data_IF_888208380011
#
_entry.id   IF_888208380011
#
_cell.length_a   1.000
_cell.length_b   1.000
_cell.length_c   1.000
_cell.angle_alpha   90.00
_cell.angle_beta   90.00
_cell.angle_gamma   90.00
#
_symmetry.space_group_name_H-M   'P 1'
#
loop_
_entity.id
_entity.type
_entity.pdbx_description
1 polymer ?
#
# COMPACT_ATOMS: atom_id res chain seq x y z
N UNK A 1 -32.23 -18.77 -82.53
CA UNK A 1 -30.63 -18.61 -81.43
C UNK A 1 -30.90 -17.81 -80.50
N UNK A 2 -30.59 -18.82 -79.30
CA UNK A 2 -30.71 -18.09 -77.83
C UNK A 2 -30.12 -16.79 -77.62
N UNK A 3 -30.45 -16.19 -76.23
CA UNK A 3 -30.03 -15.53 -75.57
C UNK A 3 -31.10 -14.99 -74.64
N UNK A 4 -31.35 -15.32 -72.95
CA UNK A 4 -31.63 -14.76 -71.93
C UNK A 4 -30.63 -13.94 -71.00
N UNK A 5 -30.99 -12.38 -71.30
CA UNK A 5 -29.84 -12.59 -69.49
C UNK A 5 -30.24 -12.91 -67.71
N UNK A 6 -29.40 -13.71 -67.41
CA UNK A 6 -29.67 -14.02 -65.96
C UNK A 6 -29.19 -12.54 -65.19
N UNK A 7 -30.00 -12.02 -64.59
CA UNK A 7 -30.46 -10.58 -63.68
C UNK A 7 -29.90 -11.68 -62.44
N UNK A 8 -28.31 -11.88 -61.81
CA UNK A 8 -27.47 -12.36 -60.69
C UNK A 8 -28.08 -10.60 -59.91
N UNK A 9 -29.15 -10.68 -58.61
CA UNK A 9 -28.88 -9.87 -57.86
C UNK A 9 -27.97 -10.19 -56.39
N UNK A 10 -26.41 -9.48 -56.05
CA UNK A 10 -25.83 -10.00 -54.82
C UNK A 10 -26.21 -8.84 -53.48
N UNK A 11 -27.18 -9.57 -52.93
CA UNK A 11 -27.42 -9.33 -51.58
C UNK A 11 -25.70 -8.79 -50.99
N UNK A 12 -25.26 -7.63 -50.91
CA UNK A 12 -24.16 -6.98 -49.93
C UNK A 12 -24.76 -7.36 -48.74
N UNK A 13 -24.70 -8.21 -47.65
CA UNK A 13 -24.82 -8.10 -46.17
C UNK A 13 -23.68 -7.44 -45.62
N UNK A 14 -23.81 -5.89 -45.19
CA UNK A 14 -22.84 -5.40 -44.06
C UNK A 14 -23.00 -5.91 -42.79
N UNK A 15 -22.26 -6.65 -42.12
CA UNK A 15 -21.95 -6.74 -41.15
C UNK A 15 -21.15 -6.10 -40.50
N UNK A 16 -22.05 -5.27 -39.38
CA UNK A 16 -21.93 -4.52 -38.64
C UNK A 16 -21.33 -5.12 -37.20
N UNK A 17 -19.68 -5.02 -37.38
CA UNK A 17 -19.46 -5.26 -35.87
C UNK A 17 -19.19 -4.23 -34.90
N UNK A 18 -20.35 -4.64 -33.95
CA UNK A 18 -20.15 -3.49 -33.01
C UNK A 18 -19.43 -3.68 -31.69
N UNK A 19 -17.86 -3.55 -32.12
CA UNK A 19 -17.05 -3.41 -31.52
C UNK A 19 -17.43 -2.99 -30.07
N UNK A 20 -17.47 -3.93 -29.29
CA UNK A 20 -18.27 -3.54 -27.53
C UNK A 20 -16.76 -3.22 -26.94
N UNK A 21 -15.84 -1.83 -27.13
CA UNK A 21 -15.14 -1.00 -26.69
C UNK A 21 -14.75 -1.65 -24.76
N UNK A 22 -14.57 -3.15 -24.62
CA UNK A 22 -14.21 -2.91 -22.95
C UNK A 22 -13.27 -2.16 -22.69
N UNK A 23 -13.90 -1.21 -21.30
CA UNK A 23 -13.04 -0.49 -20.72
C UNK A 23 -12.51 -2.00 -20.13
N UNK A 24 -10.74 -1.27 -20.35
CA UNK A 24 -10.07 -2.07 -19.56
C UNK A 24 -10.39 -1.84 -18.13
N UNK A 25 -11.00 -2.47 -17.07
CA UNK A 25 -11.25 -2.10 -16.14
C UNK A 25 -9.45 -2.30 -15.35
N UNK A 26 -9.03 -1.57 -13.98
CA UNK A 26 -8.26 -0.91 -13.87
C UNK A 26 -7.97 -2.55 -12.72
N UNK A 27 -7.41 -3.69 -12.83
CA UNK A 27 -7.28 -4.61 -12.84
C UNK A 27 -6.75 -4.55 -11.09
N UNK A 28 -7.25 -4.68 -9.95
CA UNK A 28 -6.87 -4.42 -8.52
C UNK A 28 -6.64 -5.88 -7.81
N UNK A 29 -5.65 -6.35 -7.10
CA UNK A 29 -5.48 -7.68 -6.12
C UNK A 29 -7.07 -7.69 -5.60
N UNK A 30 -7.35 -8.99 -5.45
CA UNK A 30 -8.99 -8.78 -4.12
C UNK A 30 -7.93 -9.44 -2.90
N UNK A 31 -8.73 -8.87 -1.56
CA UNK A 31 -8.50 -8.73 -0.70
C UNK A 31 -8.91 -10.42 -0.39
N UNK A 32 -8.24 -10.88 0.45
CA UNK A 32 -8.59 -12.60 0.94
C UNK A 32 -9.86 -12.46 2.00
N UNK A 33 -11.07 -13.19 1.68
CA UNK A 33 -12.08 -12.65 3.21
C UNK A 33 -11.59 -13.33 4.44
N UNK A 34 -11.83 -12.45 5.48
CA UNK A 34 -11.50 -12.98 6.53
C UNK A 34 -10.07 -12.47 7.31
N UNK A 35 -9.63 -12.72 8.29
CA UNK A 35 -8.45 -12.04 8.52
C UNK A 35 -7.14 -13.13 8.24
N UNK A 36 -6.41 -11.71 8.43
CA UNK A 36 -4.65 -12.54 7.67
C UNK A 36 -3.77 -12.57 8.77
N UNK A 37 -2.96 -13.49 8.86
CA UNK A 37 -1.66 -13.51 9.90
C UNK A 37 -0.79 -12.86 9.37
N UNK A 38 -0.26 -11.28 9.97
CA UNK A 38 0.75 -10.66 9.85
C UNK A 38 2.38 -10.71 10.55
N UNK A 39 3.03 -11.17 10.55
CA UNK A 39 4.95 -10.66 11.02
C UNK A 39 5.54 -9.58 10.34
N UNK A 40 5.42 -8.37 10.64
CA UNK A 40 6.06 -7.30 9.95
C UNK A 40 6.15 -6.33 11.37
N UNK A 41 7.30 -4.80 11.16
CA UNK A 41 7.12 -4.34 11.83
C UNK A 41 6.91 -3.24 11.08
N UNK A 42 5.64 -2.22 11.42
CA UNK A 42 5.18 -0.73 10.73
C UNK A 42 5.43 0.42 11.67
N UNK A 43 5.11 1.51 10.93
CA UNK A 43 4.91 2.89 11.95
C UNK A 43 4.15 3.73 11.73
N UNK A 44 3.73 4.39 12.50
CA UNK A 44 1.97 5.81 13.15
C UNK A 44 2.67 5.97 11.52
N UNK A 45 1.51 6.29 10.77
CA UNK A 45 0.99 7.35 10.05
C UNK A 45 0.95 8.55 10.92
N UNK A 46 1.52 9.59 9.94
CA UNK A 46 2.04 10.91 10.82
C UNK A 46 0.09 11.93 9.91
N UNK A 47 -0.12 11.11 9.61
CA UNK A 47 -1.47 12.55 9.26
C UNK A 47 -2.36 12.58 10.36
N UNK A 48 -2.52 12.47 11.17
CA UNK A 48 -3.37 12.69 12.28
C UNK A 48 -2.14 12.86 13.89
N UNK A 49 -2.71 13.59 14.68
CA UNK A 49 -1.36 13.50 15.82
C UNK A 49 -1.77 12.52 16.91
N UNK A 50 -2.41 11.43 16.57
CA UNK A 50 -2.29 10.41 17.43
C UNK A 50 -3.08 9.39 17.09
N UNK A 51 -2.78 8.24 16.87
CA UNK A 51 -3.36 6.89 16.84
C UNK A 51 -4.36 6.24 18.00
N UNK A 52 -5.42 6.36 17.97
CA UNK A 52 -5.98 5.32 18.97
C UNK A 52 -6.45 3.08 19.05
N UNK A 53 -5.62 2.82 20.20
CA UNK A 53 -5.38 1.76 19.89
C UNK A 53 -6.76 1.15 20.61
N UNK A 54 -7.49 -0.17 20.11
CA UNK A 54 -8.54 -0.12 20.44
C UNK A 54 -8.99 -1.99 21.04
N UNK A 55 -9.73 -2.34 21.49
CA UNK A 55 -9.95 -3.86 22.53
C UNK A 55 -10.24 -4.51 21.31
N UNK A 56 -11.06 -4.18 20.26
CA UNK A 56 -11.34 -4.73 18.71
C UNK A 56 -11.61 -4.32 17.60
N UNK A 57 -11.61 -4.84 16.86
CA UNK A 57 -11.36 -4.44 15.11
C UNK A 57 -12.95 -3.46 14.88
N UNK A 58 -13.42 -2.48 15.60
CA UNK A 58 -14.69 -1.38 15.42
C UNK A 58 -14.30 -0.52 16.19
N UNK A 59 -14.83 0.69 15.52
CA UNK A 59 -14.91 1.74 15.73
C UNK A 59 -15.64 2.06 17.26
N UNK A 60 -16.53 1.80 17.55
CA UNK A 60 -17.40 1.48 18.55
C UNK A 60 -16.70 0.36 20.00
N UNK A 61 -15.71 -0.01 19.24
CA UNK A 61 -14.56 -0.78 20.66
C UNK A 61 -13.97 0.03 21.49
N UNK A 62 -13.86 -0.41 23.12
CA UNK A 62 -12.78 0.47 24.08
C UNK A 62 -11.90 0.98 23.76
N UNK A 63 -11.64 2.36 23.86
CA UNK A 63 -10.35 2.46 23.39
C UNK A 63 -9.17 2.55 25.09
N UNK A 64 -8.16 1.74 24.31
CA UNK A 64 -7.47 1.13 25.69
C UNK A 64 -5.92 1.72 25.53
N UNK A 65 -5.67 3.04 24.45
CA UNK A 65 -4.81 3.94 24.66
C UNK A 65 -4.60 4.64 23.23
N UNK A 66 -3.59 5.14 23.36
CA UNK A 66 -3.08 6.38 21.91
C UNK A 66 -1.34 5.78 21.59
N UNK A 67 -1.27 5.93 20.34
CA UNK A 67 0.27 5.92 20.33
C UNK A 67 0.32 7.51 19.61
N UNK A 68 1.29 8.21 19.67
CA UNK A 68 1.66 9.52 19.22
C UNK A 68 2.01 9.82 17.92
N UNK A 69 1.68 10.18 16.99
CA UNK A 69 1.99 10.35 15.49
C UNK A 69 2.77 11.70 15.23
N UNK A 70 2.45 12.54 15.79
CA UNK A 70 2.60 13.76 15.39
C UNK A 70 2.99 14.42 16.70
N UNK A 71 4.30 15.48 16.79
CA UNK A 71 4.44 15.99 17.80
C UNK A 71 3.46 17.18 18.47
N UNK A 72 3.24 17.11 19.77
CA UNK A 72 2.18 17.90 20.37
C UNK A 72 2.76 19.22 20.30
N UNK A 73 1.74 20.56 19.91
CA UNK A 73 2.30 21.70 20.19
C UNK A 73 3.25 22.11 21.54
N UNK A 74 4.26 22.46 20.83
CA UNK A 74 4.86 22.96 22.06
C UNK A 74 6.05 21.78 22.20
N UNK A 75 6.02 20.67 21.65
CA UNK A 75 7.14 20.08 21.92
C UNK A 75 8.15 19.38 21.10
N UNK A 76 9.21 18.98 21.01
CA UNK A 76 10.42 19.15 19.69
C UNK A 76 9.64 18.23 18.76
N UNK A 77 10.17 18.48 17.73
CA UNK A 77 10.08 17.33 16.57
C UNK A 77 11.17 16.01 16.93
N UNK A 78 9.75 15.02 16.61
CA UNK A 78 10.64 13.67 16.54
C UNK A 78 11.12 13.69 15.42
N UNK A 79 12.26 13.26 15.15
CA UNK A 79 12.85 12.47 13.81
C UNK A 79 12.52 11.45 13.26
N UNK A 80 11.93 9.84 14.57
CA UNK A 80 11.50 9.01 13.81
C UNK A 80 9.90 8.71 14.81
N UNK A 81 8.97 8.15 13.86
CA UNK A 81 7.65 7.38 14.05
C UNK A 81 7.11 6.70 15.16
N UNK A 82 6.45 6.47 15.71
CA UNK A 82 6.41 5.18 16.56
C UNK A 82 6.42 3.84 16.25
N UNK A 83 7.41 3.02 15.87
CA UNK A 83 6.96 1.49 15.28
C UNK A 83 6.24 0.69 15.98
N UNK A 84 5.87 -0.20 15.54
CA UNK A 84 5.08 -1.55 16.32
C UNK A 84 5.00 -2.70 15.08
N UNK A 85 4.80 -3.73 15.84
CA UNK A 85 4.47 -4.74 15.24
C UNK A 85 3.19 -5.05 14.68
N UNK A 86 3.08 -5.68 13.53
CA UNK A 86 1.54 -6.13 12.96
C UNK A 86 1.28 -7.53 12.88
N UNK A 87 0.14 -7.84 13.63
CA UNK A 87 0.29 -9.39 14.07
C UNK A 87 -1.05 -10.28 13.40
N UNK A 88 -2.06 -8.87 12.83
CA UNK A 88 -3.05 -9.22 11.86
C UNK A 88 -3.68 -7.93 11.14
N UNK A 89 -4.09 -8.96 10.23
CA UNK A 89 -4.94 -7.56 8.95
C UNK A 89 -6.42 -8.39 8.90
N UNK A 90 -7.50 -7.29 9.67
CA UNK A 90 -9.37 -7.74 9.10
C UNK A 90 -10.04 -6.77 9.32
N UNK A 91 -10.47 -6.55 7.86
CA UNK A 91 -11.42 -6.02 7.43
C UNK A 91 -11.60 -4.40 7.40
N UNK A 92 -10.14 -3.77 7.38
CA UNK A 92 -9.62 -2.51 7.75
C UNK A 92 -8.91 -1.90 8.36
N UNK A 93 -8.72 -3.03 9.94
CA UNK A 93 -8.35 -3.27 11.19
C UNK A 93 -6.83 -3.59 11.30
N UNK A 94 -5.59 -3.54 11.96
CA UNK A 94 -4.62 -3.86 12.26
C UNK A 94 -4.73 -4.81 13.65
N UNK A 95 -4.31 -5.92 14.07
CA UNK A 95 -4.06 -6.11 15.13
C UNK A 95 -2.86 -6.12 15.60
N UNK A 96 -1.99 -4.85 16.23
CA UNK A 96 -0.31 -4.46 16.93
C UNK A 96 -0.16 -4.81 17.83
N UNK A 97 1.19 -4.67 18.18
CA UNK A 97 1.77 -5.66 19.20
C UNK A 97 3.47 -4.44 19.59
N UNK A 98 3.69 -4.51 20.88
CA UNK A 98 5.22 -4.25 21.30
C UNK A 98 5.33 -2.40 20.37
N UNK A 99 4.79 -1.56 21.02
CA UNK A 99 4.40 -0.09 20.15
C UNK A 99 6.49 0.34 20.79
N UNK A 100 6.93 0.83 20.52
CA UNK A 100 8.12 1.46 20.47
C UNK A 100 8.79 3.02 20.11
N UNK A 101 9.14 3.35 21.03
CA UNK A 101 9.90 4.60 20.94
C UNK A 101 11.48 5.00 20.71
N UNK A 102 11.67 3.47 20.80
CA UNK A 102 13.09 3.28 21.12
C UNK A 102 14.09 4.36 20.14
N UNK A 103 13.67 4.71 19.11
CA UNK A 103 14.87 5.28 18.12
C UNK A 103 15.13 6.68 18.52
N UNK A 104 13.91 7.16 18.72
CA UNK A 104 13.98 8.67 19.72
C UNK A 104 14.75 8.50 20.97
N UNK A 105 14.49 7.67 21.96
CA UNK A 105 15.27 7.86 22.87
C UNK A 105 16.87 7.27 22.66
N UNK A 106 16.97 6.37 21.97
CA UNK A 106 18.45 6.07 21.69
C UNK A 106 19.42 7.29 20.82
N UNK A 107 18.73 8.19 19.67
CA UNK A 107 18.97 9.05 19.23
C UNK A 107 19.02 10.50 20.28
N UNK A 108 17.91 10.63 21.16
CA UNK A 108 18.13 11.64 22.20
C UNK A 108 17.82 11.21 23.44
N UNK A 109 18.88 10.79 23.73
CA UNK A 109 18.63 10.34 25.31
C UNK A 109 18.33 11.34 26.51
N UNK A 110 18.48 12.57 26.19
CA UNK A 110 17.99 13.94 26.79
C UNK A 110 17.03 14.38 27.04
N UNK A 111 15.74 13.79 26.02
CA UNK A 111 14.63 14.01 26.13
C UNK A 111 13.90 13.22 27.06
N UNK A 112 12.82 13.84 27.69
CA UNK A 112 12.08 12.81 28.57
C UNK A 112 10.84 11.86 27.07
N UNK A 113 10.36 10.21 27.36
CA UNK A 113 10.21 9.37 26.71
C UNK A 113 8.55 9.61 26.26
N UNK A 114 8.54 9.79 25.30
CA UNK A 114 6.65 9.86 24.69
C UNK A 114 6.07 8.92 25.54
N UNK A 115 4.70 9.96 26.36
CA UNK A 115 3.76 8.78 26.47
C UNK A 115 3.15 7.78 25.35
N UNK A 116 3.08 6.43 25.42
CA UNK A 116 2.25 5.55 24.40
C UNK A 116 1.97 4.41 25.27
N UNK A 117 1.19 3.61 24.61
CA UNK A 117 0.23 3.04 24.53
C UNK A 117 1.18 1.59 24.17
N UNK A 118 1.72 0.45 24.81
CA UNK A 118 2.92 -0.57 24.33
C UNK A 118 2.12 -1.55 24.36
N UNK A 119 1.12 -2.19 25.04
CA UNK A 119 0.02 -3.13 24.55
C UNK A 119 -0.50 -3.76 23.79
N UNK A 120 -1.02 -4.68 23.64
CA UNK A 120 -1.63 -5.29 22.16
C UNK A 120 -3.05 -4.73 21.96
N UNK A 121 -3.38 -4.26 20.75
CA UNK A 121 -5.05 -3.89 20.37
C UNK A 121 -5.05 -3.56 18.59
N UNK A 122 -6.08 -3.06 18.27
CA UNK A 122 -6.82 -2.85 16.96
C UNK A 122 -6.29 -1.09 16.73
N UNK A 123 -5.75 -1.15 15.92
CA UNK A 123 -5.84 0.46 14.92
C UNK A 123 -6.07 0.10 13.54
N UNK A 124 -6.59 1.39 13.11
CA UNK A 124 -7.23 1.69 11.33
C UNK A 124 -5.97 0.85 10.46
N UNK A 125 -6.37 0.55 9.43
CA UNK A 125 -5.12 0.06 8.51
C UNK A 125 -4.80 1.40 8.05
N UNK A 126 -5.18 2.48 8.02
CA UNK A 126 -4.52 3.73 7.16
C UNK A 126 -3.42 4.16 8.02
N UNK A 127 -3.93 4.12 9.59
CA UNK A 127 -2.87 4.76 10.31
C UNK A 127 -1.55 4.26 10.32
N UNK A 128 -1.42 2.93 9.99
CA UNK A 128 0.10 2.56 9.61
C UNK A 128 0.60 2.51 8.41
N UNK A 129 1.79 2.54 8.14
CA UNK A 129 2.75 2.89 7.00
C UNK A 129 3.94 1.57 6.90
N UNK A 130 4.18 1.70 6.12
CA UNK A 130 5.61 0.31 5.77
C UNK A 130 6.24 0.87 4.13
N UNK A 131 7.22 0.71 4.77
CA UNK A 131 8.38 0.76 3.62
C UNK A 131 8.37 -0.75 2.27
N UNK A 132 8.27 -0.02 1.15
CA UNK A 132 8.05 -1.60 0.23
C UNK A 132 9.64 -0.70 -1.04
N UNK A 133 10.44 -1.84 -0.95
CA UNK A 133 11.56 -1.98 -1.01
C UNK A 133 11.36 -2.74 -2.49
N UNK A 134 10.16 -2.45 -3.14
CA UNK A 134 9.77 -3.35 -4.80
C UNK A 134 9.35 -2.29 -5.67
N UNK A 135 9.67 -2.92 -6.80
CA UNK A 135 8.84 -1.85 -8.33
C UNK A 135 7.89 -2.74 -8.77
N UNK A 136 7.45 -3.74 -8.13
CA UNK A 136 6.76 -4.66 -8.79
C UNK A 136 5.60 -4.87 -7.71
N UNK A 137 3.82 -4.85 -8.61
CA UNK A 137 3.15 -5.07 -7.21
C UNK A 137 2.20 -6.62 -8.18
N UNK A 138 1.41 -7.51 -7.57
CA UNK A 138 1.19 -8.57 -8.01
C UNK A 138 -0.10 -8.74 -7.71
N UNK A 139 -1.43 -9.16 -8.79
CA UNK A 139 -2.49 -9.56 -8.53
C UNK A 139 -2.63 -10.76 -7.07
N UNK A 140 -1.74 -11.92 -6.59
CA UNK A 140 -1.53 -12.71 -5.80
C UNK A 140 -0.47 -12.23 -5.73
N UNK A 141 -0.21 -13.10 -3.78
CA UNK A 141 1.11 -13.22 -3.33
C UNK A 141 1.87 -14.24 -4.01
N UNK A 142 2.21 -14.03 -4.82
CA UNK A 142 2.61 -14.86 -6.29
C UNK A 142 3.65 -14.02 -7.07
N UNK A 143 4.70 -14.60 -7.31
CA UNK A 143 5.42 -13.81 -8.28
C UNK A 143 5.15 -13.97 -9.69
N UNK A 144 4.47 -15.51 -10.07
CA UNK A 144 4.29 -15.90 -11.19
C UNK A 144 2.83 -14.83 -11.36
N UNK A 145 2.19 -14.73 -10.58
CA UNK A 145 0.86 -13.89 -11.30
C UNK A 145 0.88 -12.64 -11.84
N UNK A 146 -0.31 -12.46 -12.39
CA UNK A 146 -0.13 -11.22 -13.03
C UNK A 146 0.35 -9.83 -12.46
N UNK A 147 1.17 -9.51 -13.02
CA UNK A 147 2.03 -7.76 -12.63
C UNK A 147 0.82 -6.81 -12.63
N UNK A 148 0.84 -6.27 -11.26
CA UNK A 148 -0.59 -4.74 -11.63
C UNK A 148 0.21 -3.45 -11.63
N UNK A 149 1.32 -3.85 -11.58
CA UNK A 149 2.34 -2.68 -10.43
C UNK A 149 3.95 -3.02 -11.72
N UNK A 150 4.32 -1.70 -12.12
CA UNK A 150 5.58 -1.71 -12.75
C UNK A 150 6.08 -0.45 -12.64
N UNK A 151 6.65 -0.14 -11.72
CA UNK A 151 8.20 1.11 -11.72
C UNK A 151 8.97 1.25 -12.00
N UNK A 152 9.17 0.14 -13.17
CA UNK A 152 10.64 0.06 -13.56
C UNK A 152 11.80 -0.21 -12.48
N UNK A 153 12.88 0.59 -12.54
CA UNK A 153 13.64 0.33 -11.39
C UNK A 153 13.45 1.34 -10.05
N UNK A 154 12.32 2.37 -9.85
CA UNK A 154 11.71 3.06 -8.75
C UNK A 154 11.35 1.63 -7.61
N UNK A 155 11.69 2.13 -6.13
CA UNK A 155 11.02 1.23 -5.23
C UNK A 155 9.49 2.10 -4.87
N UNK A 156 8.24 1.34 -4.36
CA UNK A 156 7.28 1.89 -4.06
C UNK A 156 7.65 3.22 -2.94
N UNK A 157 8.37 2.86 -2.14
CA UNK A 157 8.50 3.79 -1.52
C UNK A 157 9.41 4.85 -1.86
N UNK A 158 10.06 5.12 -2.96
CA UNK A 158 10.73 6.45 -3.49
C UNK A 158 9.52 7.23 -4.18
N UNK A 159 8.79 6.46 -4.84
CA UNK A 159 8.02 7.05 -5.67
C UNK A 159 6.45 7.09 -5.60
N UNK A 160 5.96 6.16 -4.19
CA UNK A 160 5.04 6.50 -3.87
C UNK A 160 4.84 6.77 -2.20
N UNK A 161 3.40 6.26 -1.82
CA UNK A 161 2.69 6.25 -0.70
C UNK A 161 2.12 4.92 -0.40
N UNK A 162 2.10 4.26 0.84
CA UNK A 162 1.02 2.88 1.29
C UNK A 162 -0.27 3.92 2.23
N UNK A 163 -1.24 3.65 1.07
CA UNK A 163 -2.69 4.46 1.76
C UNK A 163 -3.43 3.07 2.83
N UNK A 164 -3.12 2.13 2.80
CA UNK A 164 -3.65 1.21 3.51
C UNK A 164 -3.00 -0.34 3.67
N UNK A 165 -2.98 -0.92 4.90
CA UNK A 165 -2.66 -2.51 4.95
C UNK A 165 -3.63 -3.21 5.33
N UNK A 166 -4.20 -3.75 4.00
CA UNK A 166 -5.35 -4.80 3.81
C UNK A 166 -5.44 -6.20 3.94
N UNK A 167 -4.54 -6.73 3.66
CA UNK A 167 -3.75 -8.02 4.33
C UNK A 167 -2.53 -8.82 4.24
N UNK A 168 -2.03 -9.96 4.81
CA UNK A 168 -0.46 -10.64 4.35
C UNK A 168 -0.55 -12.09 3.81
N UNK A 169 -0.08 -12.27 3.55
CA UNK A 169 0.35 -13.89 2.92
C UNK A 169 2.04 -14.20 3.24
N UNK A 170 2.73 -14.85 4.09
CA UNK A 170 3.71 -14.86 4.34
C UNK A 170 5.29 -13.73 4.26
N UNK A 171 5.14 -13.33 3.37
CA UNK A 171 6.35 -12.00 3.13
C UNK A 171 5.85 -11.10 2.34
N UNK A 172 4.59 -11.20 2.05
CA UNK A 172 3.94 -10.41 1.03
C UNK A 172 2.60 -9.52 1.62
N UNK A 173 2.81 -8.83 1.16
CA UNK A 173 1.43 -7.64 1.84
C UNK A 173 0.53 -6.99 1.01
N UNK A 174 -0.38 -7.28 1.07
CA UNK A 174 -1.49 -6.32 0.00
C UNK A 174 -1.39 -4.92 0.32
N UNK A 175 -1.66 -4.05 -0.18
CA UNK A 175 -1.76 -2.31 0.31
C UNK A 175 -2.67 -1.97 -1.06
N UNK A 176 -3.26 -1.11 -0.51
CA UNK A 176 -3.57 0.15 -1.24
C UNK A 176 -2.82 1.33 -1.38
N UNK A 177 -2.46 1.64 -2.40
CA UNK A 177 -1.05 2.29 -2.66
C UNK A 177 -1.14 3.32 -3.67
N UNK A 178 -0.51 4.77 -3.63
CA UNK A 178 -1.11 5.71 -4.54
C UNK A 178 1.01 5.80 -5.03
N UNK A 179 0.98 6.14 -6.19
CA UNK A 179 2.32 6.38 -6.51
C UNK A 179 1.96 8.07 -7.39
N UNK A 180 2.57 8.99 -6.70
CA UNK A 180 2.25 10.28 -7.33
C UNK A 180 3.59 10.79 -7.15
N UNK A 181 4.74 10.51 -7.76
CA UNK A 181 5.95 10.72 -8.13
C UNK A 181 6.64 10.20 -8.96
N UNK A 182 7.49 10.14 -9.68
CA UNK A 182 8.09 9.91 -10.88
C UNK A 182 9.97 10.30 -10.85
N UNK A 183 10.52 9.26 -11.45
CA UNK A 183 11.64 9.82 -11.95
C UNK A 183 11.90 10.65 -13.14
N UNK A 184 12.54 11.55 -12.80
CA UNK A 184 12.94 12.76 -14.32
C UNK A 184 13.62 11.86 -15.11
N UNK A 185 13.66 12.30 -16.26
CA UNK A 185 14.99 12.67 -17.04
C UNK A 185 16.28 12.95 -16.78
N UNK A 186 16.43 13.54 -15.47
CA UNK A 186 17.62 14.09 -15.07
C UNK A 186 18.11 13.46 -14.09
N UNK A 187 17.08 12.54 -13.42
CA UNK A 187 17.40 11.21 -12.77
C UNK A 187 16.49 11.71 -11.21
N UNK A 188 15.81 13.00 -10.95
CA UNK A 188 15.81 13.59 -9.91
C UNK A 188 13.90 13.00 -9.72
N UNK A 189 14.00 12.59 -8.19
CA UNK A 189 12.25 12.57 -7.79
C UNK A 189 11.61 13.50 -8.16
N UNK A 190 10.31 13.67 -9.31
CA UNK A 190 9.66 14.64 -8.96
C UNK A 190 8.13 14.11 -9.23
N UNK A 191 7.55 15.11 -8.52
CA UNK A 191 5.62 15.37 -8.59
C UNK A 191 5.51 14.88 -9.65
N UNK A 192 4.28 13.76 -10.32
CA UNK A 192 3.13 13.24 -11.07
C UNK A 192 2.10 14.44 -10.63
N UNK A 193 1.58 15.37 -12.38
CA UNK A 193 0.92 15.96 -12.27
C UNK A 193 -0.48 14.70 -11.76
N UNK A 194 -1.58 15.51 -11.19
CA UNK A 194 -3.05 14.65 -10.83
C UNK A 194 -3.43 13.41 -11.48
N UNK A 195 -3.50 14.20 -12.53
CA UNK A 195 -3.97 13.04 -14.03
C UNK A 195 -3.60 11.81 -14.13
N UNK A 196 -1.79 12.00 -13.71
CA UNK A 196 -1.17 10.92 -14.08
C UNK A 196 -0.40 10.01 -12.88
N UNK A 197 -0.94 10.19 -11.91
CA UNK A 197 -1.59 9.77 -10.57
C UNK A 197 -1.52 8.38 -10.67
N UNK A 198 -0.64 6.68 -10.10
CA UNK A 198 -1.24 5.92 -9.68
C UNK A 198 -1.80 5.25 -9.17
N UNK A 199 -2.92 5.20 -8.88
CA UNK A 199 -3.61 4.19 -7.40
C UNK A 199 -4.39 2.77 -7.94
N UNK A 200 -4.04 2.14 -6.82
CA UNK A 200 -4.55 1.37 -7.18
C UNK A 200 -4.36 -0.17 -5.66
N UNK A 201 -4.48 -1.01 -6.05
CA UNK A 201 -4.43 -2.09 -4.75
C UNK A 201 -3.61 -3.41 -5.46
N UNK A 202 -2.33 -3.89 -5.21
CA UNK A 202 -1.70 -5.33 -5.20
C UNK A 202 -0.93 -5.77 -4.01
N UNK A 203 -0.61 -6.66 -4.20
CA UNK A 203 0.81 -7.51 -3.52
C UNK A 203 1.81 -7.51 -3.43
N UNK A 204 2.43 -6.48 -2.45
CA UNK A 204 3.86 -6.55 -2.58
C UNK A 204 4.98 -6.99 -1.36
N UNK A 205 6.13 -7.53 -1.90
CA UNK A 205 7.42 -7.98 -1.12
C UNK A 205 8.29 -7.02 -1.06
N UNK A 206 9.44 -7.34 -0.17
CA UNK A 206 10.89 -6.47 0.11
C UNK A 206 10.18 -5.46 1.33
N UNK A 207 9.63 -5.28 1.94
CA UNK A 207 9.12 -4.95 3.33
C UNK A 207 10.15 -4.48 4.13
N UNK A 208 10.38 -3.13 4.50
CA UNK A 208 11.70 -2.76 4.86
C UNK A 208 10.68 -2.83 6.74
N UNK A 209 11.39 -3.07 7.78
CA UNK A 209 10.81 -2.93 9.31
C UNK A 209 11.65 -1.59 9.80
N UNK A 210 12.46 -1.01 9.21
CA UNK A 210 13.12 0.61 9.33
C UNK A 210 12.17 1.40 8.63
N UNK A 211 12.34 2.74 9.21
CA UNK A 211 11.97 4.10 8.52
C UNK A 211 12.99 4.54 8.29
N UNK A 212 14.59 4.37 8.78
CA UNK A 212 15.97 4.66 8.56
C UNK A 212 15.97 3.86 6.91
N UNK A 213 16.58 5.08 5.97
CA UNK A 213 16.41 5.02 4.55
C UNK A 213 17.26 4.11 3.87
N UNK A 214 17.78 2.94 5.01
CA UNK A 214 18.77 1.45 3.95
C UNK A 214 18.03 0.44 4.55
N UNK A 215 17.34 -0.64 3.71
CA UNK A 215 16.79 -1.82 4.17
C UNK A 215 18.11 -2.42 3.40
N UNK A 216 19.13 -2.88 3.81
CA UNK A 216 20.01 -3.25 2.88
C UNK A 216 19.30 -4.82 2.27
N UNK A 217 18.59 -5.31 2.00
CA UNK A 217 18.08 -6.27 1.11
C UNK A 217 18.17 -6.30 -0.23
N UNK A 218 19.02 -7.72 -0.96
CA UNK A 218 18.70 -7.78 -1.68
C UNK A 218 17.66 -7.99 -2.47
N UNK A 219 17.27 -6.93 -3.46
CA UNK A 219 16.18 -6.84 -4.27
C UNK A 219 15.47 -7.88 -4.63
N UNK A 220 13.76 -7.72 -4.41
CA UNK A 220 13.27 -8.59 -4.55
C UNK A 220 12.34 -8.98 -6.06
N UNK A 221 12.95 -7.88 -6.87
CA UNK A 221 12.02 -7.66 -8.41
C UNK A 221 12.51 -8.93 -9.26
N UNK A 222 13.67 -9.91 -8.62
CA UNK A 222 13.74 -11.07 -9.80
C UNK A 222 12.78 -11.73 -10.25
#
# INVERSE_FOLDING_TARGET
>A
MHIRPRLTASIAVLSLFAGSAAMAANSQAEAPKGPTACAFSAWANYDKPSITVRAAPSAGAKALGQIPAKPAAGEPEYSYSVTFDVKEARDGWLRIANASDAYNEEEYPERAPRKLYKGEGWILADDARVGIQSARGYARPDAASQRLVDLGSDWLTAVGKVQGIRACHEDWVLLDYLVDRKRSPQDEIVERAKGEQLAGRAWFRGLCDVQETSCDMKSVDR
#
